data_IF_404716286676
#
_entry.id   IF_404716286676
#
_cell.length_a   1.000
_cell.length_b   1.000
_cell.length_c   1.000
_cell.angle_alpha   90.00
_cell.angle_beta   90.00
_cell.angle_gamma   90.00
#
_symmetry.space_group_name_H-M   'P 1'
#
loop_
_entity.id
_entity.type
_entity.pdbx_description
1 polymer ?
#
# COMPACT_ATOMS: atom_id res chain seq x y z
N UNK A 1 8.23 13.96 -30.06
CA UNK A 1 7.29 13.72 -29.03
C UNK A 1 8.26 12.91 -28.05
N UNK A 2 9.00 11.92 -28.46
CA UNK A 2 9.59 10.72 -27.40
C UNK A 2 10.50 11.69 -26.60
N UNK A 3 11.62 12.63 -27.17
CA UNK A 3 12.72 12.90 -26.30
C UNK A 3 11.24 14.03 -25.62
N UNK A 4 10.47 14.96 -25.86
CA UNK A 4 9.78 15.97 -24.77
C UNK A 4 9.27 15.09 -23.62
N UNK A 5 8.60 13.77 -23.88
CA UNK A 5 8.13 13.09 -22.64
C UNK A 5 9.25 12.48 -21.98
N UNK A 6 10.61 11.96 -22.63
CA UNK A 6 11.50 12.15 -21.80
C UNK A 6 12.36 13.25 -20.68
N UNK A 7 12.38 14.56 -21.52
CA UNK A 7 12.32 15.89 -20.64
C UNK A 7 11.38 15.99 -19.46
N UNK A 8 10.35 15.41 -19.91
CA UNK A 8 9.10 15.86 -19.00
C UNK A 8 9.70 14.98 -17.84
N UNK A 9 10.04 13.32 -17.68
CA UNK A 9 9.31 13.08 -16.83
C UNK A 9 11.22 13.43 -15.94
N UNK A 10 12.05 14.02 -16.79
CA UNK A 10 13.21 14.30 -15.68
C UNK A 10 12.91 15.42 -14.61
N UNK A 11 11.85 16.49 -15.64
CA UNK A 11 11.75 17.60 -14.72
C UNK A 11 10.64 16.52 -13.79
N UNK A 12 10.14 16.24 -13.95
CA UNK A 12 9.01 15.52 -12.76
C UNK A 12 9.77 14.96 -11.55
N UNK A 13 10.99 14.15 -11.76
CA UNK A 13 11.98 13.76 -10.87
C UNK A 13 12.91 14.55 -10.02
N UNK A 14 13.47 15.93 -10.76
CA UNK A 14 14.70 16.69 -10.74
C UNK A 14 13.97 17.77 -10.26
N UNK A 15 13.23 18.52 -10.55
CA UNK A 15 12.41 19.47 -10.57
C UNK A 15 11.60 19.64 -9.08
N UNK A 16 10.41 18.72 -9.41
CA UNK A 16 9.34 18.57 -9.12
C UNK A 16 9.59 17.25 -7.75
N UNK A 17 10.70 17.20 -7.68
CA UNK A 17 10.59 16.02 -7.06
C UNK A 17 9.61 14.63 -6.66
N UNK A 18 9.04 14.60 -7.59
CA UNK A 18 7.88 13.94 -7.67
C UNK A 18 8.49 12.22 -7.40
N UNK A 19 7.08 11.36 -6.68
CA UNK A 19 7.47 10.28 -6.02
C UNK A 19 7.90 9.45 -7.74
N UNK A 20 8.96 8.61 -7.42
CA UNK A 20 8.99 7.72 -8.30
C UNK A 20 7.90 6.77 -8.66
N UNK A 21 6.68 6.44 -7.97
CA UNK A 21 5.58 5.96 -8.45
C UNK A 21 4.90 6.60 -9.75
N UNK A 22 4.65 8.30 -9.35
CA UNK A 22 3.95 8.77 -10.43
C UNK A 22 4.88 9.09 -11.61
N UNK A 23 6.21 9.56 -11.28
CA UNK A 23 7.28 9.48 -12.43
C UNK A 23 6.80 7.95 -13.58
N UNK A 24 6.76 6.70 -12.92
CA UNK A 24 6.37 5.84 -13.67
C UNK A 24 4.86 5.77 -14.55
N UNK A 25 4.25 5.89 -13.67
CA UNK A 25 2.73 6.41 -13.91
C UNK A 25 2.10 7.51 -15.19
N UNK A 26 2.79 8.26 -14.79
CA UNK A 26 2.87 9.17 -15.54
C UNK A 26 3.68 9.14 -17.19
N UNK A 27 4.79 8.32 -17.15
CA UNK A 27 5.57 7.86 -18.15
C UNK A 27 4.81 6.45 -18.95
N UNK A 28 3.88 5.59 -18.41
CA UNK A 28 3.32 4.73 -18.95
C UNK A 28 1.97 5.51 -19.67
N UNK A 29 1.71 5.77 -19.11
CA UNK A 29 0.27 6.81 -19.33
C UNK A 29 0.45 7.59 -20.61
N UNK A 30 1.41 8.67 -20.61
CA UNK A 30 2.21 8.98 -21.75
C UNK A 30 3.14 8.36 -23.07
N UNK A 31 3.11 6.99 -22.47
CA UNK A 31 3.50 6.10 -23.66
C UNK A 31 2.46 5.61 -24.36
N UNK A 32 1.24 5.13 -23.61
CA UNK A 32 0.01 4.73 -23.99
C UNK A 32 -0.60 5.94 -25.18
N UNK A 33 -0.76 7.34 -24.39
CA UNK A 33 -1.21 8.34 -25.84
C UNK A 33 -0.18 8.33 -26.96
N UNK A 34 1.30 8.36 -26.89
CA UNK A 34 2.29 8.23 -27.83
C UNK A 34 1.25 6.80 -28.84
N UNK A 35 1.33 5.67 -28.67
CA UNK A 35 1.13 4.70 -29.39
C UNK A 35 -0.53 4.57 -30.28
N UNK A 36 -1.22 5.77 -29.15
CA UNK A 36 -2.93 5.59 -29.69
C UNK A 36 -2.52 7.07 -31.01
N UNK A 37 -1.40 8.07 -30.77
CA UNK A 37 -1.05 8.93 -31.98
C UNK A 37 -0.11 8.09 -32.79
N UNK A 38 0.24 7.10 -32.74
CA UNK A 38 1.14 6.60 -33.92
C UNK A 38 1.16 4.89 -34.07
N UNK A 39 -0.36 5.10 -34.55
CA UNK A 39 -0.64 3.28 -34.99
C UNK A 39 0.44 2.79 -36.11
N UNK A 40 0.28 1.57 -36.18
CA UNK A 40 1.37 0.63 -36.63
C UNK A 40 1.20 1.49 -38.30
N UNK A 41 1.78 1.45 -39.10
CA UNK A 41 1.91 1.99 -40.72
C UNK A 41 1.84 3.39 -40.69
N UNK A 42 1.41 4.62 -40.14
CA UNK A 42 1.28 5.71 -39.98
C UNK A 42 2.77 6.49 -39.26
N UNK A 43 2.52 7.80 -39.92
CA UNK A 43 3.91 8.51 -39.01
C UNK A 43 3.12 9.55 -38.16
N UNK A 44 3.99 9.54 -37.09
CA UNK A 44 3.72 10.15 -35.49
C UNK A 44 3.47 11.48 -35.87
N UNK A 45 2.08 12.03 -35.43
CA UNK A 45 1.61 13.26 -35.66
C UNK A 45 2.93 14.41 -34.81
N UNK A 46 3.18 15.83 -34.69
CA UNK A 46 4.15 16.53 -34.67
C UNK A 46 3.37 17.23 -33.00
N UNK A 47 4.16 17.35 -32.18
CA UNK A 47 3.14 17.78 -30.64
C UNK A 47 2.51 19.00 -31.42
N UNK A 48 2.99 20.19 -32.52
CA UNK A 48 2.10 20.86 -32.73
C UNK A 48 1.06 20.86 -33.30
N UNK A 49 0.68 19.63 -33.76
CA UNK A 49 -0.66 19.33 -34.42
C UNK A 49 -1.71 18.53 -33.63
N UNK A 50 -1.03 18.23 -32.17
CA UNK A 50 -2.06 17.70 -31.19
C UNK A 50 -3.11 18.72 -30.64
N UNK A 51 -4.46 18.38 -30.87
CA UNK A 51 -5.13 19.78 -30.26
C UNK A 51 -6.41 19.30 -29.65
N UNK A 52 -7.17 20.00 -28.84
CA UNK A 52 -8.28 19.31 -27.67
C UNK A 52 -8.91 18.37 -28.66
N UNK A 53 -9.52 17.92 -29.63
CA UNK A 53 -10.39 17.23 -30.55
C UNK A 53 -9.12 15.81 -30.09
N UNK A 54 -7.89 15.72 -30.52
CA UNK A 54 -7.14 14.35 -30.60
C UNK A 54 -6.76 13.91 -29.20
N UNK A 55 -7.19 14.94 -28.02
CA UNK A 55 -7.33 14.32 -26.49
C UNK A 55 -8.31 14.04 -26.04
N UNK A 56 -9.73 14.75 -26.67
CA UNK A 56 -11.07 14.10 -26.52
C UNK A 56 -11.24 12.51 -26.99
N UNK A 57 -11.03 12.11 -28.39
CA UNK A 57 -10.70 11.45 -28.88
C UNK A 57 -9.84 9.88 -28.45
N UNK A 58 -8.25 10.31 -27.84
CA UNK A 58 -7.82 9.63 -26.90
C UNK A 58 -8.59 9.15 -25.43
N UNK A 59 -9.47 10.12 -24.88
CA UNK A 59 -10.35 9.77 -23.82
C UNK A 59 -11.49 9.11 -24.34
N UNK A 60 -12.14 9.26 -25.14
CA UNK A 60 -13.43 8.24 -25.94
C UNK A 60 -12.79 7.13 -26.31
N UNK A 61 -11.57 6.66 -26.84
CA UNK A 61 -11.37 6.08 -27.37
C UNK A 61 -10.89 4.49 -25.59
N UNK A 62 -9.99 5.55 -24.32
CA UNK A 62 -10.02 4.56 -23.79
C UNK A 62 -11.31 3.98 -22.57
N UNK A 63 -12.12 4.81 -22.85
CA UNK A 63 -13.62 4.34 -22.96
C UNK A 63 -14.51 3.12 -23.56
N UNK A 64 -14.08 3.39 -24.39
CA UNK A 64 -14.45 2.21 -25.38
C UNK A 64 -13.49 0.82 -25.20
N UNK A 65 -12.59 0.88 -24.77
CA UNK A 65 -11.37 -0.30 -24.09
C UNK A 65 -12.33 -0.79 -22.98
N UNK A 66 -12.93 -0.26 -22.41
CA UNK A 66 -13.76 -0.40 -21.28
C UNK A 66 -12.99 -0.08 -19.81
N UNK A 67 -11.92 0.95 -20.08
CA UNK A 67 -11.55 1.50 -19.24
C UNK A 67 -11.96 2.05 -18.03
N UNK A 68 -11.91 2.20 -16.38
CA UNK A 68 -12.81 2.92 -15.55
C UNK A 68 -12.50 4.13 -15.18
N UNK A 69 -13.58 4.67 -14.90
CA UNK A 69 -13.70 6.64 -15.15
C UNK A 69 -12.54 6.88 -14.27
N UNK A 70 -12.35 5.99 -13.67
CA UNK A 70 -10.85 6.49 -12.40
C UNK A 70 -9.98 6.70 -12.87
N UNK A 71 -9.46 5.59 -13.87
CA UNK A 71 -8.55 5.74 -14.74
C UNK A 71 -7.80 6.25 -15.50
N UNK A 72 -9.08 6.67 -16.15
CA UNK A 72 -9.15 7.83 -17.46
C UNK A 72 -9.27 9.05 -16.91
N UNK A 73 -9.89 9.61 -15.67
CA UNK A 73 -9.37 11.01 -15.07
C UNK A 73 -7.87 11.10 -14.73
N UNK A 74 -7.66 9.73 -14.32
CA UNK A 74 -5.91 10.09 -13.89
C UNK A 74 -4.95 10.24 -15.10
N UNK A 75 -5.13 9.05 -16.43
CA UNK A 75 -4.43 9.34 -17.39
C UNK A 75 -5.17 11.22 -18.21
N UNK A 76 -6.11 11.55 -18.23
CA UNK A 76 -6.11 13.24 -18.58
C UNK A 76 -5.51 13.48 -17.87
N UNK A 77 -5.24 13.32 -16.10
CA UNK A 77 -4.62 14.31 -15.61
C UNK A 77 -2.78 14.49 -15.42
N UNK A 78 -2.37 13.25 -16.07
CA UNK A 78 -1.05 13.38 -16.33
C UNK A 78 -1.11 13.55 -17.67
N UNK A 79 -1.83 13.73 -19.11
CA UNK A 79 -1.65 14.77 -20.03
C UNK A 79 -1.68 16.03 -19.44
N UNK A 80 -2.41 16.29 -18.80
CA UNK A 80 -2.26 17.85 -18.54
C UNK A 80 -1.12 18.10 -17.62
N UNK A 81 -0.43 17.74 -17.08
CA UNK A 81 0.68 18.20 -16.42
C UNK A 81 1.48 17.83 -17.66
N UNK A 82 1.74 17.04 -18.62
CA UNK A 82 2.90 16.94 -19.41
C UNK A 82 2.42 18.43 -21.16
N UNK A 83 1.28 18.61 -20.80
CA UNK A 83 0.98 19.72 -21.85
C UNK A 83 1.34 21.27 -21.31
N UNK A 84 0.96 20.87 -19.71
CA UNK A 84 1.47 22.58 -18.90
C UNK A 84 2.70 22.77 -18.96
N UNK A 85 3.53 21.59 -18.52
CA UNK A 85 4.59 21.14 -18.96
C UNK A 85 6.06 21.88 -20.77
N UNK A 86 4.87 21.24 -21.40
CA UNK A 86 4.95 21.66 -22.82
C UNK A 86 4.63 23.21 -23.18
N UNK A 87 3.87 23.71 -22.62
CA UNK A 87 3.18 25.66 -22.57
C UNK A 87 4.64 26.05 -22.41
N UNK A 88 5.06 25.65 -20.78
CA UNK A 88 5.80 26.43 -19.94
C UNK A 88 7.38 26.50 -20.65
N UNK A 89 7.71 25.06 -20.99
CA UNK A 89 9.19 25.35 -22.46
C UNK A 89 9.18 26.09 -23.64
N UNK A 90 7.86 26.18 -23.27
CA UNK A 90 7.51 27.09 -24.88
C UNK A 90 7.70 26.23 -26.38
N UNK A 91 6.81 24.60 -26.21
CA UNK A 91 6.94 23.70 -27.13
C UNK A 91 5.37 23.88 -27.59
N UNK A 92 4.57 24.48 -27.10
CA UNK A 92 3.42 25.02 -27.43
C UNK A 92 2.73 26.03 -26.73
N UNK A 93 2.24 26.85 -27.37
CA UNK A 93 1.63 28.11 -26.90
C UNK A 93 0.18 28.15 -25.96
N UNK A 94 -0.59 26.54 -26.19
CA UNK A 94 -1.89 26.47 -25.41
C UNK A 94 -1.53 24.67 -24.89
N UNK A 95 -2.22 24.62 -24.31
CA UNK A 95 -2.45 23.52 -23.74
C UNK A 95 -3.91 22.65 -24.15
N UNK A 96 -3.40 21.36 -25.43
CA UNK A 96 -4.59 20.94 -25.72
C UNK A 96 -5.65 19.67 -24.64
N UNK A 97 -4.96 19.94 -23.54
CA UNK A 97 -5.97 19.25 -22.43
C UNK A 97 -6.80 19.92 -21.53
N UNK A 98 -6.79 21.22 -21.86
CA UNK A 98 -7.47 22.03 -20.80
C UNK A 98 -8.63 21.99 -20.95
N UNK A 99 -9.11 21.98 -22.01
CA UNK A 99 -10.55 22.19 -22.44
C UNK A 99 -11.60 20.99 -22.25
N UNK A 100 -10.78 19.69 -22.39
CA UNK A 100 -11.17 18.46 -21.74
C UNK A 100 -11.78 18.23 -20.68
N UNK A 101 -13.07 18.07 -20.55
CA UNK A 101 -13.67 17.96 -19.00
C UNK A 101 -13.18 16.57 -18.37
N UNK A 102 -12.83 16.33 -17.29
CA UNK A 102 -12.65 15.44 -15.95
C UNK A 102 -13.98 14.16 -16.22
N UNK A 103 -13.81 13.20 -16.64
CA UNK A 103 -15.28 12.40 -15.85
C UNK A 103 -15.66 12.30 -14.66
N UNK A 104 -16.86 12.58 -14.84
CA UNK A 104 -17.28 12.43 -13.04
C UNK A 104 -17.24 10.86 -12.86
N UNK A 105 -16.66 10.76 -11.81
CA UNK A 105 -16.66 10.39 -10.76
C UNK A 105 -17.49 9.73 -10.17
N UNK A 106 -18.36 8.45 -9.87
CA UNK A 106 -19.25 8.37 -8.95
C UNK A 106 -18.64 8.47 -7.44
N UNK A 107 -19.62 9.43 -6.79
CA UNK A 107 -19.29 9.91 -5.04
C UNK A 107 -19.54 7.92 -4.63
N UNK A 108 -18.90 7.17 -4.26
CA UNK A 108 -19.02 6.53 -3.30
C UNK A 108 -18.12 7.02 -2.01
N UNK A 109 -19.22 6.81 -1.29
CA UNK A 109 -19.10 6.67 0.01
C UNK A 109 -18.46 5.68 0.78
N UNK A 110 -17.20 5.54 0.72
CA UNK A 110 -16.43 4.27 1.37
C UNK A 110 -17.22 3.82 2.72
N UNK A 111 -18.11 2.55 2.58
CA UNK A 111 -18.28 1.33 3.60
C UNK A 111 -17.28 1.44 4.43
N UNK A 112 -17.18 2.33 5.34
CA UNK A 112 -16.31 2.34 6.53
C UNK A 112 -16.81 0.99 7.64
N UNK A 113 -15.83 0.03 7.48
CA UNK A 113 -16.65 -1.01 8.42
C UNK A 113 -16.39 -0.66 10.01
N UNK A 114 -17.20 -1.35 10.32
CA UNK A 114 -16.94 -0.90 11.84
C UNK A 114 -16.07 -1.34 13.09
N UNK A 115 -15.97 -0.96 13.84
CA UNK A 115 -14.70 -1.37 15.10
C UNK A 115 -14.84 -2.60 15.40
N UNK A 116 -16.39 -2.95 15.47
CA UNK A 116 -16.75 -4.74 15.72
C UNK A 116 -16.44 -5.24 15.14
N UNK A 117 -16.83 -5.13 13.35
CA UNK A 117 -16.83 -6.07 12.30
C UNK A 117 -14.85 -6.14 12.04
N UNK A 118 -14.36 -4.81 11.97
CA UNK A 118 -12.80 -4.86 11.90
C UNK A 118 -12.20 -6.01 13.08
N UNK A 119 -12.86 -5.87 14.30
CA UNK A 119 -12.00 -7.05 15.65
C UNK A 119 -12.55 -8.14 15.22
N UNK A 120 -14.23 -8.57 15.17
CA UNK A 120 -14.43 -10.03 14.63
C UNK A 120 -13.39 -10.25 13.71
N UNK A 121 -13.87 -10.04 12.52
CA UNK A 121 -12.38 -10.29 11.06
C UNK A 121 -10.74 -10.39 12.18
N UNK A 122 -10.12 -9.66 12.51
CA UNK A 122 -9.13 -9.55 13.31
C UNK A 122 -8.82 -11.27 14.43
N UNK A 123 -9.92 -10.78 14.82
CA UNK A 123 -10.18 -12.00 16.29
C UNK A 123 -10.04 -13.58 15.27
N UNK A 124 -10.97 -13.77 14.30
CA UNK A 124 -11.27 -14.84 13.62
C UNK A 124 -10.29 -15.47 12.54
N UNK A 125 -9.25 -14.02 12.35
CA UNK A 125 -7.84 -14.20 11.78
C UNK A 125 -7.06 -14.72 13.01
N UNK A 126 -7.11 -14.50 14.08
CA UNK A 126 -6.30 -14.89 15.49
C UNK A 126 -6.55 -16.48 15.89
N UNK A 127 -7.64 -16.62 15.55
CA UNK A 127 -8.27 -18.67 15.76
C UNK A 127 -8.29 -19.20 14.86
N UNK A 128 -7.52 -18.55 13.59
CA UNK A 128 -7.46 -20.00 12.11
C UNK A 128 -6.37 -20.80 12.98
N UNK A 129 -6.52 -21.66 12.80
CA UNK A 129 -5.74 -22.97 13.22
C UNK A 129 -4.55 -23.02 12.71
N UNK A 130 -3.23 -22.48 13.38
CA UNK A 130 -1.97 -23.23 12.62
C UNK A 130 -2.27 -24.48 12.06
N UNK A 131 -2.00 -25.32 10.51
CA UNK A 131 -1.84 -26.26 10.65
C UNK A 131 -0.63 -27.10 10.94
N UNK A 132 -1.34 -28.05 11.40
CA UNK A 132 -0.01 -28.37 12.27
C UNK A 132 1.07 -29.20 11.26
N UNK A 133 2.33 -28.62 11.88
CA UNK A 133 3.39 -28.88 10.94
C UNK A 133 3.83 -30.56 10.21
N UNK A 134 2.95 -31.62 11.16
CA UNK A 134 2.97 -32.93 10.95
C UNK A 134 1.76 -33.72 10.90
N UNK A 135 1.24 -33.84 9.57
CA UNK A 135 -0.44 -34.71 9.64
C UNK A 135 -1.47 -33.93 10.22
N UNK A 136 -1.65 -33.21 11.04
CA UNK A 136 -2.65 -33.20 11.39
C UNK A 136 -4.18 -33.09 10.56
N UNK A 137 -5.39 -33.03 10.68
CA UNK A 137 -5.96 -32.60 10.00
C UNK A 137 -6.57 -31.36 10.13
N UNK A 138 -7.27 -30.87 9.12
CA UNK A 138 -7.61 -29.38 9.49
C UNK A 138 -8.79 -29.82 10.21
N UNK A 139 -10.17 -28.59 10.90
CA UNK A 139 -11.37 -28.72 11.78
C UNK A 139 -12.47 -28.71 10.44
N UNK A 140 -13.00 -29.60 10.36
CA UNK A 140 -14.18 -29.40 9.23
C UNK A 140 -14.59 -28.17 8.86
N UNK A 141 -14.89 -27.35 9.70
CA UNK A 141 -15.03 -26.30 9.14
C UNK A 141 -14.42 -25.41 8.08
N UNK A 142 -13.11 -25.73 8.53
CA UNK A 142 -11.77 -24.86 7.52
C UNK A 142 -11.71 -25.62 6.35
N UNK A 143 -11.89 -26.99 5.84
CA UNK A 143 -11.94 -27.73 4.86
C UNK A 143 -12.35 -27.56 3.48
N UNK A 144 -13.22 -26.57 3.78
CA UNK A 144 -14.20 -26.27 2.81
C UNK A 144 -13.51 -25.20 1.66
N UNK A 145 -12.77 -24.57 2.52
CA UNK A 145 -11.78 -23.21 2.03
C UNK A 145 -10.26 -23.52 1.52
N UNK A 146 -10.37 -25.07 1.14
CA UNK A 146 -8.74 -25.58 1.16
C UNK A 146 -9.28 -26.05 -0.09
N UNK A 147 -9.25 -25.49 -1.55
CA UNK A 147 -9.01 -26.33 -2.98
C UNK A 147 -9.04 -27.87 -2.83
N UNK A 148 -8.97 -28.72 -3.30
CA UNK A 148 -8.61 -30.23 -3.72
C UNK A 148 -7.61 -30.24 -4.35
N UNK A 149 -7.34 -29.18 -5.33
CA UNK A 149 -5.90 -28.93 -5.74
C UNK A 149 -4.87 -28.55 -4.91
N UNK A 150 -5.12 -28.83 -3.76
CA UNK A 150 -4.32 -28.40 -2.36
C UNK A 150 -3.85 -29.84 -1.81
N UNK A 151 -3.54 -31.08 -2.43
CA UNK A 151 -2.91 -32.03 -1.97
C UNK A 151 -1.83 -31.88 -2.20
N UNK A 152 -1.16 -31.02 -1.54
CA UNK A 152 0.07 -30.17 -1.49
C UNK A 152 1.44 -30.61 -0.81
N UNK A 153 2.78 -31.38 -1.01
CA UNK A 153 3.72 -32.16 -0.37
C UNK A 153 4.02 -31.04 0.69
N UNK A 154 4.13 -31.97 1.62
CA UNK A 154 4.54 -32.10 3.29
C UNK A 154 5.34 -30.64 3.40
N UNK A 155 6.31 -29.82 2.97
CA UNK A 155 7.20 -29.13 2.56
C UNK A 155 6.03 -27.78 2.92
N UNK A 156 5.28 -27.55 2.27
CA UNK A 156 4.41 -26.81 1.60
C UNK A 156 3.09 -26.42 2.68
N UNK A 157 2.77 -27.65 3.26
CA UNK A 157 1.70 -27.19 4.53
C UNK A 157 2.55 -26.06 5.76
N UNK A 158 3.47 -26.82 5.92
CA UNK A 158 4.49 -26.09 6.94
C UNK A 158 4.79 -24.56 6.60
N UNK A 159 5.51 -24.45 5.12
CA UNK A 159 5.45 -22.94 4.79
C UNK A 159 4.15 -22.62 5.11
N UNK A 160 2.77 -22.71 4.92
CA UNK A 160 1.78 -21.92 5.07
C UNK A 160 1.58 -21.72 6.69
N UNK A 161 1.88 -22.64 6.97
CA UNK A 161 1.72 -22.92 8.92
C UNK A 161 2.17 -21.33 9.66
N UNK A 162 3.92 -21.23 8.80
CA UNK A 162 4.56 -20.46 9.08
C UNK A 162 4.35 -19.16 8.70
N UNK A 163 3.57 -18.71 7.25
CA UNK A 163 3.07 -17.58 6.99
C UNK A 163 2.00 -16.99 7.38
N UNK A 164 1.59 -18.06 7.98
CA UNK A 164 -0.25 -17.27 8.81
C UNK A 164 0.50 -16.47 9.97
N UNK A 165 1.19 -17.18 10.78
CA UNK A 165 1.50 -16.23 12.04
C UNK A 165 2.85 -14.37 11.93
N UNK A 166 2.94 -15.02 10.49
CA UNK A 166 3.34 -13.64 9.45
C UNK A 166 1.92 -12.63 9.13
N UNK A 167 1.23 -13.00 8.50
CA UNK A 167 -0.25 -12.71 7.82
C UNK A 167 -0.73 -11.91 8.72
N UNK A 168 -1.16 -13.07 10.24
CA UNK A 168 -1.80 -12.07 11.26
C UNK A 168 -0.91 -10.89 11.91
N UNK A 169 0.20 -11.02 12.37
CA UNK A 169 1.20 -9.34 12.50
C UNK A 169 1.13 -9.07 11.71
N UNK A 170 0.56 -8.88 10.60
CA UNK A 170 0.89 -7.66 9.27
C UNK A 170 -0.55 -6.86 9.08
N UNK A 171 -1.26 -7.58 8.94
CA UNK A 171 -2.88 -7.53 9.46
C UNK A 171 -3.40 -6.76 10.64
N UNK A 172 -3.16 -7.18 11.62
CA UNK A 172 -2.71 -6.69 13.11
C UNK A 172 -2.32 -5.15 13.09
N UNK A 173 -1.22 -5.34 12.76
CA UNK A 173 -0.40 -3.84 12.70
C UNK A 173 -1.22 -2.76 11.42
N UNK A 174 -1.30 -3.14 10.66
CA UNK A 174 -1.88 -2.37 9.58
C UNK A 174 -3.38 -1.88 10.39
N UNK A 175 -3.95 -2.50 10.70
CA UNK A 175 -4.82 -2.03 11.70
C UNK A 175 -4.56 -0.90 12.96
N UNK A 176 -3.96 -1.29 14.25
CA UNK A 176 -3.45 -0.95 15.17
C UNK A 176 -2.89 0.37 14.88
N UNK A 177 -1.62 0.46 13.79
CA UNK A 177 -1.11 1.57 13.62
C UNK A 177 -1.51 2.25 12.66
N UNK A 178 -2.60 1.61 11.76
CA UNK A 178 -2.85 3.16 10.26
C UNK A 178 -1.69 3.14 9.55
N UNK A 179 -0.93 2.65 9.47
CA UNK A 179 -0.01 2.46 8.56
C UNK A 179 -0.35 2.17 7.01
N UNK A 180 0.71 2.87 6.22
CA UNK A 180 0.12 2.80 4.90
C UNK A 180 1.06 1.97 4.18
N UNK A 181 0.63 1.02 3.12
CA UNK A 181 1.04 -0.39 2.74
C UNK A 181 2.83 -0.23 2.82
N UNK A 182 3.27 0.99 2.17
CA UNK A 182 4.41 1.13 1.79
C UNK A 182 5.59 1.50 3.25
N UNK A 183 4.87 1.91 4.09
CA UNK A 183 5.25 2.06 5.26
C UNK A 183 5.92 0.97 6.19
N UNK A 184 4.34 0.15 6.20
CA UNK A 184 4.69 -0.97 6.47
C UNK A 184 6.11 -2.16 6.29
N UNK A 185 5.60 -2.17 4.90
CA UNK A 185 6.71 -2.65 4.12
C UNK A 185 8.10 -2.34 3.96
N UNK A 186 8.24 -1.04 4.15
CA UNK A 186 9.48 -0.36 4.66
C UNK A 186 9.97 -0.53 6.47
N UNK A 187 9.29 -1.24 7.45
CA UNK A 187 9.62 -1.42 8.54
C UNK A 187 10.97 -2.25 8.29
N UNK A 188 11.94 -1.81 9.55
CA UNK A 188 13.28 -2.52 10.04
C UNK A 188 12.30 -2.76 11.56
N UNK A 189 13.70 -3.88 12.03
CA UNK A 189 13.64 -4.31 13.17
C UNK A 189 14.02 -3.04 14.34
N UNK A 190 15.10 -2.44 13.56
CA UNK A 190 15.20 -1.18 14.27
C UNK A 190 14.62 -0.10 14.41
N UNK A 191 13.45 0.02 13.67
CA UNK A 191 11.89 0.79 13.79
C UNK A 191 11.03 0.48 14.80
N UNK A 192 11.40 -0.56 15.73
CA UNK A 192 10.08 -1.04 16.22
C UNK A 192 10.61 -0.80 17.66
N UNK A 193 10.02 0.10 18.65
CA UNK A 193 10.62 -0.68 19.98
C UNK A 193 9.37 -1.07 20.99
N UNK A 194 9.48 -2.30 20.88
CA UNK A 194 8.69 -3.19 22.09
C UNK A 194 8.49 -2.96 23.04
N UNK A 195 9.40 -2.27 23.67
CA UNK A 195 9.28 -1.81 25.23
C UNK A 195 8.22 -0.27 25.67
N UNK A 196 8.44 0.28 24.68
CA UNK A 196 7.17 1.26 24.47
C UNK A 196 6.19 1.52 23.93
N UNK A 197 6.30 0.27 22.94
CA UNK A 197 5.22 -0.25 21.92
C UNK A 197 4.72 0.63 20.48
N UNK A 198 6.02 1.35 20.52
CA UNK A 198 5.90 2.33 19.59
C UNK A 198 7.02 1.85 17.81
N UNK A 199 6.39 2.61 17.01
CA UNK A 199 7.10 2.44 15.52
C UNK A 199 7.13 3.93 15.01
N UNK A 200 8.91 3.65 14.66
CA UNK A 200 8.94 4.84 13.88
C UNK A 200 9.09 5.01 12.04
N UNK A 201 8.48 5.42 11.79
CA UNK A 201 7.56 5.22 10.59
C UNK A 201 7.90 6.39 9.50
N UNK A 202 8.40 6.08 8.07
CA UNK A 202 9.22 6.91 7.74
C UNK A 202 7.59 7.32 6.25
N UNK A 203 7.36 8.38 6.06
CA UNK A 203 6.35 8.77 5.55
C UNK A 203 7.20 9.25 3.88
N UNK A 204 6.32 9.66 2.94
CA UNK A 204 6.73 11.06 1.70
C UNK A 204 7.76 12.15 2.11
N UNK A 205 8.86 12.00 1.28
CA UNK A 205 10.20 12.74 1.15
C UNK A 205 10.88 12.99 2.64
N UNK A 206 11.12 11.36 3.27
CA UNK A 206 11.88 10.80 4.20
C UNK A 206 11.40 11.66 5.67
N UNK A 207 10.04 12.20 5.76
CA UNK A 207 9.87 12.54 7.71
C UNK A 207 9.53 11.28 7.78
N UNK A 208 9.80 10.88 9.10
CA UNK A 208 9.49 10.61 10.35
C UNK A 208 8.51 10.81 11.30
N UNK A 209 8.03 9.96 11.67
CA UNK A 209 6.60 10.00 12.55
C UNK A 209 6.31 8.87 13.36
N UNK A 210 6.58 8.82 15.10
CA UNK A 210 6.26 7.76 15.54
C UNK A 210 4.59 7.65 15.71
N UNK A 211 4.54 6.48 15.71
CA UNK A 211 3.04 5.64 15.79
C UNK A 211 3.01 4.38 17.15
N UNK A 212 2.07 4.82 18.03
CA UNK A 212 1.86 3.81 19.02
C UNK A 212 1.27 2.53 17.88
N UNK A 213 1.48 1.18 18.90
CA UNK A 213 0.16 -0.12 18.65
C UNK A 213 0.07 -0.27 20.09
N UNK A 214 -1.04 -1.18 19.78
CA UNK A 214 -1.81 -2.01 20.99
C UNK A 214 -0.82 -3.47 21.37
N UNK A 215 -1.50 -3.98 22.20
CA UNK A 215 -0.98 -5.22 22.75
C UNK A 215 -1.36 -6.20 21.69
N UNK A 216 -2.47 -6.39 21.45
CA UNK A 216 -3.02 -7.86 20.42
C UNK A 216 -1.86 -7.24 19.19
N UNK A 217 -1.34 -6.61 18.50
CA UNK A 217 -0.04 -5.94 17.69
C UNK A 217 1.10 -6.61 17.91
N UNK A 218 1.34 -6.23 19.28
CA UNK A 218 2.84 -6.38 19.86
C UNK A 218 2.35 -8.52 20.15
N UNK A 219 1.70 -8.67 20.70
CA UNK A 219 1.29 -10.17 20.62
C UNK A 219 1.49 -10.72 19.84
N UNK A 220 0.87 -10.63 18.84
CA UNK A 220 0.97 -10.95 17.06
C UNK A 220 2.30 -10.61 16.67
N UNK A 221 3.08 -9.88 16.87
CA UNK A 221 4.60 -9.40 16.59
C UNK A 221 5.30 -10.59 17.16
N UNK A 222 5.21 -10.66 18.65
CA UNK A 222 6.33 -11.86 19.33
C UNK A 222 5.80 -13.03 18.73
N UNK A 223 5.02 -13.65 18.45
CA UNK A 223 4.71 -15.03 17.85
C UNK A 223 4.75 -14.80 16.15
N UNK A 224 5.33 -13.99 15.50
CA UNK A 224 5.75 -13.73 14.45
C UNK A 224 7.56 -13.77 14.48
N UNK A 225 7.72 -13.33 15.47
CA UNK A 225 9.35 -13.46 15.66
C UNK A 225 10.01 -14.62 15.39
N UNK A 226 10.33 -15.46 16.10
CA UNK A 226 10.38 -16.99 16.01
C UNK A 226 10.41 -17.23 14.32
N UNK A 227 9.52 -17.37 13.61
CA UNK A 227 9.10 -17.46 12.16
C UNK A 227 9.91 -16.72 11.51
N UNK A 228 10.20 -15.34 11.75
CA UNK A 228 11.02 -14.54 10.97
C UNK A 228 12.11 -15.12 10.58
N UNK A 229 12.86 -15.27 12.19
CA UNK A 229 14.48 -16.30 11.84
C UNK A 229 14.56 -17.51 11.05
N UNK A 230 13.21 -18.38 10.83
CA UNK A 230 13.25 -19.59 10.28
C UNK A 230 13.17 -19.50 9.03
N UNK A 231 12.78 -18.42 8.57
CA UNK A 231 12.34 -17.92 6.83
C UNK A 231 13.78 -17.33 6.97
N UNK A 232 14.56 -16.67 7.64
CA UNK A 232 15.97 -16.29 7.11
C UNK A 232 17.02 -17.18 7.05
N UNK A 233 16.79 -18.45 8.35
CA UNK A 233 17.76 -19.11 7.96
C UNK A 233 17.78 -20.32 7.03
N UNK A 234 16.60 -20.40 6.30
CA UNK A 234 16.07 -21.32 5.18
C UNK A 234 16.82 -20.48 3.97
N UNK A 235 16.68 -19.43 3.79
CA UNK A 235 17.49 -18.40 2.44
C UNK A 235 19.11 -18.81 2.70
N UNK A 236 19.38 -18.69 3.84
CA UNK A 236 20.65 -18.55 4.53
C UNK A 236 21.24 -20.26 4.02
N UNK A 237 20.72 -21.16 4.49
CA UNK A 237 21.37 -23.15 3.70
C UNK A 237 21.54 -22.56 1.96
N UNK A 238 21.40 -21.53 0.84
CA UNK A 238 21.20 -21.84 0.08
C UNK A 238 22.18 -20.97 -0.32
N UNK A 239 22.76 -20.13 0.08
CA UNK A 239 23.84 -19.13 -0.46
C UNK A 239 24.57 -18.37 0.50
N UNK A 240 25.94 -19.18 0.81
CA UNK A 240 26.67 -18.77 1.65
C UNK A 240 27.95 -17.87 1.19
N UNK A 241 27.81 -16.86 0.48
CA UNK A 241 28.60 -15.73 0.19
C UNK A 241 28.56 -14.63 -0.36
N UNK A 242 27.52 -13.79 1.20
CA UNK A 242 27.78 -12.43 0.87
C UNK A 242 26.97 -11.96 2.45
N UNK A 243 28.08 -11.40 2.74
CA UNK A 243 27.75 -10.46 4.18
C UNK A 243 26.88 -9.50 4.45
N UNK A 244 25.55 -9.78 3.70
CA UNK A 244 24.49 -8.90 3.51
C UNK A 244 23.41 -8.97 2.94
N UNK A 245 22.60 -10.07 3.72
CA UNK A 245 21.16 -10.65 3.24
C UNK A 245 20.19 -9.62 3.35
N UNK A 246 19.94 -9.10 2.08
CA UNK A 246 18.94 -7.61 2.27
C UNK A 246 17.58 -7.93 2.73
N UNK A 247 17.20 -9.23 3.63
CA UNK A 247 16.24 -9.43 4.44
C UNK A 247 16.58 -9.07 5.86
N UNK A 248 17.98 -9.56 6.51
CA UNK A 248 18.12 -9.22 7.97
C UNK A 248 17.28 -8.06 8.63
N UNK A 249 17.30 -6.86 8.12
CA UNK A 249 16.99 -5.66 8.88
C UNK A 249 15.11 -5.56 8.79
N UNK A 250 14.54 -6.41 7.65
CA UNK A 250 13.53 -6.23 7.38
C UNK A 250 12.32 -6.96 8.19
N UNK A 251 11.44 -6.36 8.71
CA UNK A 251 10.18 -6.48 9.84
C UNK A 251 9.40 -7.63 9.09
N UNK A 252 8.73 -7.52 7.76
CA UNK A 252 7.96 -8.37 7.33
C UNK A 252 8.93 -8.83 6.15
N UNK A 253 9.25 -10.49 6.26
CA UNK A 253 9.44 -10.79 4.98
C UNK A 253 8.59 -11.96 4.50
N UNK A 254 8.88 -12.77 2.77
CA UNK A 254 8.30 -13.58 2.31
C UNK A 254 8.85 -15.26 2.68
N UNK A 255 8.62 -15.64 1.50
CA UNK A 255 8.82 -17.22 1.98
C UNK A 255 10.14 -17.41 1.59
N UNK A 256 10.54 -16.63 0.70
CA UNK A 256 12.25 -16.44 0.06
C UNK A 256 13.05 -15.91 1.60
N UNK A 257 12.73 -15.63 2.61
CA UNK A 257 13.33 -14.67 3.29
C UNK A 257 13.98 -13.27 3.00
N UNK A 258 13.25 -13.01 1.39
CA UNK A 258 13.50 -11.52 1.67
C UNK A 258 12.22 -10.41 2.17
N UNK A 259 12.70 -9.15 2.21
CA UNK A 259 11.80 -8.50 2.21
C UNK A 259 10.03 -8.41 1.57
N UNK A 260 9.03 -8.47 1.90
CA UNK A 260 7.68 -8.58 1.46
C UNK A 260 7.35 -7.27 0.85
N UNK A 261 7.02 -7.47 -0.45
CA UNK A 261 6.35 -6.31 -1.44
C UNK A 261 4.68 -5.93 -1.05
N UNK A 262 4.64 -5.02 -1.24
CA UNK A 262 3.36 -3.78 -1.29
C UNK A 262 2.10 -4.59 -2.04
N UNK A 263 2.36 -4.96 -3.31
CA UNK A 263 1.77 -6.31 -3.86
C UNK A 263 1.34 -7.59 -3.76
N UNK A 264 2.56 -7.87 -2.27
CA UNK A 264 2.17 -9.16 -1.35
C UNK A 264 1.26 -8.78 -0.40
N UNK A 265 1.24 -7.72 0.24
CA UNK A 265 0.44 -7.44 1.00
C UNK A 265 -1.02 -7.12 0.84
N UNK A 266 -1.20 -6.80 -0.34
CA UNK A 266 -2.77 -6.61 -0.96
C UNK A 266 -3.13 -8.06 -1.23
N UNK A 267 -2.38 -9.22 -1.46
CA UNK A 267 -2.75 -10.35 -1.90
C UNK A 267 -3.16 -10.87 -0.75
N UNK A 268 -2.31 -10.79 0.21
CA UNK A 268 -2.63 -11.21 1.66
C UNK A 268 -3.83 -10.88 2.42
N UNK A 269 -3.87 -9.69 2.19
CA UNK A 269 -5.48 -9.03 2.81
C UNK A 269 -6.48 -9.70 2.13
N UNK A 270 -6.69 -9.07 0.93
CA UNK A 270 -7.32 -10.06 -0.05
C UNK A 270 -7.71 -11.86 -0.08
N UNK A 271 -6.71 -12.29 0.63
CA UNK A 271 -7.18 -13.42 0.89
C UNK A 271 -7.63 -14.03 2.40
N UNK A 272 -7.42 -13.21 3.08
CA UNK A 272 -7.88 -13.98 4.40
C UNK A 272 -9.27 -13.42 4.45
N UNK A 273 -9.89 -12.02 3.71
CA UNK A 273 -11.36 -11.39 3.88
C UNK A 273 -12.30 -12.61 2.87
N UNK A 274 -11.42 -13.18 1.77
CA UNK A 274 -12.18 -14.63 1.17
C UNK A 274 -12.03 -15.88 1.91
N UNK A 275 -11.10 -15.74 2.49
CA UNK A 275 -11.31 -17.31 3.91
C UNK A 275 -12.24 -16.97 5.17
N UNK A 276 -12.44 -15.86 5.66
CA UNK A 276 -13.23 -15.26 6.70
C UNK A 276 -14.83 -15.30 5.77
N UNK A 277 -14.83 -16.00 4.50
CA UNK A 277 -16.50 -15.25 3.51
C UNK A 277 -17.26 -14.20 3.97
N UNK A 278 -16.38 -12.99 3.97
CA UNK A 278 -16.60 -11.59 4.15
C UNK A 278 -16.70 -10.68 2.88
N UNK A 279 -17.85 -10.54 2.33
CA UNK A 279 -17.95 -9.80 0.96
C UNK A 279 -17.49 -8.38 1.68
N UNK A 280 -16.71 -7.87 2.08
CA UNK A 280 -16.44 -6.67 1.61
C UNK A 280 -15.22 -6.31 0.77
N UNK A 281 -14.92 -5.09 0.42
CA UNK A 281 -13.95 -4.82 -0.52
C UNK A 281 -12.70 -4.27 0.32
N UNK A 282 -12.32 -4.98 1.52
CA UNK A 282 -11.39 -4.65 2.47
C UNK A 282 -9.82 -4.78 1.61
N UNK A 283 -9.53 -3.61 1.74
CA UNK A 283 -7.18 -3.28 1.19
C UNK A 283 -7.37 -2.43 2.57
N UNK A 284 -5.78 -2.48 2.44
CA UNK A 284 -4.84 -1.65 3.18
C UNK A 284 -5.42 -0.49 3.40
N UNK A 285 -5.45 0.07 2.27
CA UNK A 285 -6.28 1.46 2.76
C UNK A 285 -7.71 1.43 3.71
N UNK A 286 -8.26 0.61 3.05
CA UNK A 286 -9.60 0.79 4.18
C UNK A 286 -9.61 0.67 5.67
N UNK A 287 -8.51 -0.35 5.94
CA UNK A 287 -7.94 -0.54 7.26
C UNK A 287 -7.22 0.71 7.81
N UNK A 288 -6.32 1.53 7.16
CA UNK A 288 -6.06 3.02 7.60
C UNK A 288 -6.84 3.96 7.76
N UNK A 289 -8.32 3.86 6.38
CA UNK A 289 -9.41 5.17 7.29
C UNK A 289 -10.31 4.70 8.25
N UNK A 290 -10.34 3.27 8.33
CA UNK A 290 -10.90 2.47 9.82
C UNK A 290 -10.06 3.30 11.04
N UNK A 291 -8.74 2.82 10.67
CA UNK A 291 -8.26 3.17 12.26
C UNK A 291 -8.51 4.75 12.51
N UNK A 292 -8.79 5.73 11.07
CA UNK A 292 -8.49 7.17 11.37
C UNK A 292 -10.12 7.36 12.21
N UNK A 293 -11.10 6.74 11.72
CA UNK A 293 -12.23 6.85 11.78
C UNK A 293 -13.46 6.25 13.21
N UNK A 294 -12.52 5.42 13.52
CA UNK A 294 -12.60 4.75 14.76
C UNK A 294 -12.02 5.59 16.21
N UNK A 295 -10.65 6.54 15.73
CA UNK A 295 -10.32 7.02 16.67
C UNK A 295 -11.65 7.97 16.97
N UNK A 296 -11.90 8.69 15.61
CA UNK A 296 -12.16 10.25 15.63
C UNK A 296 -14.00 9.71 16.25
N UNK A 297 -14.38 8.74 16.24
CA UNK A 297 -15.73 8.12 16.75
C UNK A 297 -15.61 8.23 18.46
N UNK A 298 -14.36 7.59 18.99
CA UNK A 298 -13.87 7.22 20.00
C UNK A 298 -13.35 8.69 20.91
N UNK A 299 -13.58 9.83 20.24
CA UNK A 299 -13.12 11.22 20.55
C UNK A 299 -11.79 11.56 20.80
N UNK A 300 -10.81 11.00 19.74
CA UNK A 300 -9.27 11.49 19.63
C UNK A 300 -9.70 12.66 18.94
N UNK A 301 -8.47 13.48 19.17
CA UNK A 301 -8.80 15.29 18.54
C UNK A 301 -8.40 14.86 17.05
N UNK A 302 -8.82 15.51 16.02
CA UNK A 302 -8.50 15.35 14.74
C UNK A 302 -7.06 16.17 14.49
N UNK A 303 -6.70 16.61 15.30
CA UNK A 303 -4.97 16.91 14.70
C UNK A 303 -4.01 15.94 15.38
N UNK A 304 -4.58 15.36 16.65
CA UNK A 304 -3.77 14.04 17.22
C UNK A 304 -3.70 12.68 16.08
N UNK A 305 -5.22 12.67 15.44
CA UNK A 305 -5.27 11.50 14.22
C UNK A 305 -4.25 12.05 13.27
N UNK A 306 -4.37 13.55 12.77
CA UNK A 306 -3.82 14.04 11.79
C UNK A 306 -2.09 13.70 11.53
N UNK A 307 -1.68 13.42 12.86
CA UNK A 307 -0.21 13.77 12.86
C UNK A 307 -0.19 12.06 13.46
N UNK A 308 -0.60 11.35 13.62
CA UNK A 308 -0.51 10.14 13.80
C UNK A 308 -0.61 9.28 12.68
N UNK A 309 -1.19 9.97 11.09
CA UNK A 309 -1.45 9.24 9.92
C UNK A 309 -0.23 9.57 9.59
N UNK A 310 0.20 10.87 9.73
CA UNK A 310 1.53 11.63 9.01
C UNK A 310 0.65 12.60 7.57
N UNK A 311 -0.27 13.12 8.02
CA UNK A 311 -0.99 14.14 6.93
C UNK A 311 0.19 15.50 6.73
N UNK A 312 0.28 16.19 5.36
CA UNK A 312 1.00 17.10 5.34
C UNK A 312 0.63 18.58 5.70
N UNK A 313 0.10 18.57 6.05
CA UNK A 313 -0.34 20.20 6.77
C UNK A 313 0.00 20.97 8.31
N UNK A 314 1.00 20.30 8.37
CA UNK A 314 1.65 21.67 9.39
C UNK A 314 3.21 21.26 9.27
N UNK A 315 4.32 22.46 9.18
CA UNK A 315 5.35 21.87 9.11
C UNK A 315 6.24 21.51 10.04
N UNK A 316 7.17 20.60 10.34
CA UNK A 316 8.14 21.08 11.69
C UNK A 316 8.70 19.88 12.09
N UNK A 317 9.65 19.18 11.40
CA UNK A 317 10.21 17.61 12.24
C UNK A 317 10.24 18.67 13.73
N UNK A 318 8.46 18.29 14.27
CA UNK A 318 8.86 18.00 15.69
C UNK A 318 9.80 16.68 15.97
N UNK A 319 10.79 17.24 17.45
CA UNK A 319 11.36 16.31 17.88
C UNK A 319 10.31 15.71 19.00
N UNK A 320 9.96 14.60 18.99
CA UNK A 320 9.06 14.11 19.68
C UNK A 320 9.77 13.85 21.22
N UNK A 321 9.72 14.33 21.96
CA UNK A 321 9.87 14.37 23.52
C UNK A 321 9.22 13.35 24.63
N UNK A 322 9.86 12.77 25.04
CA UNK A 322 9.45 11.45 25.65
C UNK A 322 8.03 11.64 26.55
N UNK A 323 7.39 13.30 26.57
CA UNK A 323 6.21 13.73 27.29
C UNK A 323 4.93 13.53 25.83
N UNK A 324 5.64 14.10 24.79
CA UNK A 324 4.72 14.18 23.65
C UNK A 324 4.39 12.35 22.87
N UNK A 325 5.72 11.60 23.54
CA UNK A 325 4.93 10.56 23.07
C UNK A 325 3.85 9.79 24.17
N UNK A 326 4.16 9.77 25.55
CA UNK A 326 3.17 9.29 26.42
C UNK A 326 1.79 10.06 26.08
N UNK A 327 1.68 11.15 25.56
CA UNK A 327 0.62 11.67 25.39
C UNK A 327 -0.46 11.53 24.27
N UNK A 328 0.44 10.99 22.90
CA UNK A 328 0.07 10.12 22.19
C UNK A 328 -0.44 8.59 22.36
N UNK A 329 0.28 8.26 22.87
CA UNK A 329 0.31 7.05 23.90
C UNK A 329 -1.04 6.96 24.85
N UNK A 330 -1.46 7.63 25.87
CA UNK A 330 -2.51 7.98 26.19
C UNK A 330 -3.95 8.57 25.58
N UNK A 331 -3.87 9.35 24.35
CA UNK A 331 -5.12 9.40 23.22
C UNK A 331 -5.40 7.99 22.40
N UNK A 332 -4.13 7.21 22.48
CA UNK A 332 -4.39 6.02 21.67
C UNK A 332 -5.19 5.10 22.47
N UNK A 333 -4.73 4.81 23.77
CA UNK A 333 -5.06 3.68 24.40
C UNK A 333 -6.43 4.07 25.09
N UNK A 334 -7.27 5.19 24.60
CA UNK A 334 -8.31 5.67 25.08
C UNK A 334 -9.16 5.60 23.75
N UNK A 335 -8.94 5.87 22.49
CA UNK A 335 -9.67 6.02 21.84
C UNK A 335 -9.51 4.77 20.69
N UNK A 336 -8.65 3.74 20.81
CA UNK A 336 -8.14 3.00 19.69
C UNK A 336 -8.87 1.50 20.32
N UNK A 337 -9.74 0.98 19.01
CA UNK A 337 -10.55 -0.12 19.83
C UNK A 337 -9.73 -1.65 20.18
N UNK A 338 -8.45 -1.67 19.82
CA UNK A 338 -7.52 -2.31 19.22
C UNK A 338 -6.25 -2.10 20.61
N UNK A 339 -6.25 -1.04 21.43
CA UNK A 339 -5.50 -0.40 22.50
C UNK A 339 -4.59 -2.15 23.04
#
# INVERSE_FOLDING_TARGET
MKTVIAKYLEYLRSVKNSSPHTVSNYGKDLEQFLAYLSPPGLTPQPLAAINHHVVREFIAHLHDHGLQKSSVARKLASLRSFFKYCVREGYLEDSPARLVPTPKLPKRIPSVLSAEEINGFLDQLADMPVPPALGGTLPAKYRSFVPDSFVRPRRRVREESLLLRRDRALVELLYAAGLRVSELTGLNLSDIDQKERILRVRGKGNKERIVPYGSKAQLALERYAPVREQLILQESGATSQSGSAPGLQAVFLNYAGRRLTRRSVGRIVKKYVRLVNINWDLHPHSLRHAFATHLLADGADLRAIQELLGHQSLSTTQKYTHASIRQLMDIYDKAHPHA
#
